data_IF_466681730338
#
_entry.id   IF_466681730338
#
_cell.length_a   1.000
_cell.length_b   1.000
_cell.length_c   1.000
_cell.angle_alpha   90.00
_cell.angle_beta   90.00
_cell.angle_gamma   90.00
#
_symmetry.space_group_name_H-M   'P 1'
#
loop_
_entity.id
_entity.type
_entity.pdbx_description
1 polymer ?
#
# COMPACT_ATOMS: atom_id res chain seq x y z
N UNK A 1 -10.54 26.66 27.83
CA UNK A 1 -9.56 25.74 27.70
C UNK A 1 -9.97 24.26 27.56
N UNK A 2 -9.96 24.06 26.11
CA UNK A 2 -9.67 22.54 25.26
C UNK A 2 -9.71 22.37 23.81
N UNK A 3 -7.66 22.43 23.85
CA UNK A 3 -7.34 22.20 22.51
C UNK A 3 -8.10 20.60 21.84
N UNK A 4 -8.49 20.65 21.15
CA UNK A 4 -8.95 19.06 20.48
C UNK A 4 -8.00 19.30 19.01
N UNK A 5 -6.68 18.68 19.16
CA UNK A 5 -5.66 18.80 17.80
C UNK A 5 -5.92 17.03 18.45
N UNK A 6 -6.69 16.73 17.16
CA UNK A 6 -6.14 15.17 15.83
C UNK A 6 -6.88 15.69 14.87
N UNK A 7 -6.74 15.62 13.59
CA UNK A 7 -6.77 15.12 12.07
C UNK A 7 -5.83 14.36 12.14
N UNK A 8 -5.38 13.24 12.48
CA UNK A 8 -4.52 12.23 11.88
C UNK A 8 -3.92 12.83 10.25
N UNK A 9 -3.03 12.71 9.82
CA UNK A 9 -2.67 12.98 8.12
C UNK A 9 -3.28 12.47 7.85
N UNK A 10 -3.76 12.80 6.38
CA UNK A 10 -4.56 11.86 5.36
C UNK A 10 -3.82 10.96 5.25
N UNK A 11 -3.93 9.13 5.24
CA UNK A 11 -3.86 8.20 5.11
C UNK A 11 -3.66 8.12 4.02
N UNK A 12 -2.92 8.53 2.96
CA UNK A 12 -2.61 8.31 1.71
C UNK A 12 -2.61 6.74 1.93
N UNK A 13 -3.44 6.22 1.31
CA UNK A 13 -3.54 4.52 1.80
C UNK A 13 -2.41 3.97 0.07
N UNK A 14 -1.77 3.91 0.49
CA UNK A 14 -0.18 3.48 -0.63
C UNK A 14 -0.60 2.83 -1.36
N UNK A 15 -1.56 2.65 -2.61
CA UNK A 15 -2.11 1.42 -3.56
C UNK A 15 -1.34 0.27 -3.74
N UNK A 16 -0.06 0.61 -3.70
CA UNK A 16 1.08 -0.25 -4.18
C UNK A 16 2.36 0.06 -2.93
N UNK A 17 3.08 -1.36 -3.27
CA UNK A 17 3.81 -1.55 -2.04
C UNK A 17 4.94 -2.21 -3.27
N UNK A 18 6.13 -1.44 -2.39
CA UNK A 18 7.34 -2.55 -3.01
C UNK A 18 8.44 -3.06 -2.36
N UNK A 19 8.85 -3.45 -2.68
CA UNK A 19 11.05 -4.47 -1.46
C UNK A 19 10.46 -5.36 -1.60
N UNK A 20 11.62 -6.23 -1.02
CA UNK A 20 11.91 -7.85 -0.81
C UNK A 20 10.85 -9.11 -0.24
N UNK A 21 10.64 -9.71 -1.12
CA UNK A 21 9.89 -10.86 -0.76
C UNK A 21 11.05 -12.14 -0.02
N UNK A 22 10.76 -12.57 0.72
CA UNK A 22 11.47 -14.13 1.65
C UNK A 22 10.63 -15.17 0.91
N UNK A 23 10.89 -15.68 0.23
CA UNK A 23 10.25 -16.53 -0.23
C UNK A 23 11.20 -17.39 -1.14
N UNK A 24 10.74 -18.72 -1.31
CA UNK A 24 11.74 -19.95 -1.70
C UNK A 24 11.36 -20.21 -3.56
N UNK A 25 12.14 -20.41 -4.51
CA UNK A 25 11.61 -20.38 -5.84
C UNK A 25 10.53 -21.09 -6.22
N UNK A 26 10.18 -22.35 -5.26
CA UNK A 26 8.84 -23.05 -5.36
C UNK A 26 7.66 -22.17 -4.98
N UNK A 27 7.88 -21.22 -3.99
CA UNK A 27 6.51 -20.52 -3.69
C UNK A 27 6.10 -19.46 -4.82
N UNK A 28 6.81 -19.06 -5.90
CA UNK A 28 6.77 -18.17 -6.75
C UNK A 28 5.31 -18.14 -7.45
N UNK A 29 4.60 -19.35 -7.95
CA UNK A 29 3.39 -19.76 -8.17
C UNK A 29 2.61 -19.00 -7.18
N UNK A 30 2.72 -19.26 -6.20
CA UNK A 30 1.81 -18.69 -5.06
C UNK A 30 1.68 -17.34 -4.75
N UNK A 31 3.17 -16.39 -5.16
CA UNK A 31 3.00 -14.92 -4.78
C UNK A 31 1.92 -14.53 -5.79
N UNK A 32 2.90 -15.12 -7.57
CA UNK A 32 1.65 -14.44 -8.36
C UNK A 32 0.10 -15.07 -8.36
N UNK A 33 0.19 -16.09 -7.82
CA UNK A 33 -1.61 -16.18 -7.69
C UNK A 33 -1.95 -15.28 -6.50
N UNK A 34 -1.09 -14.40 -5.97
CA UNK A 34 -1.87 -13.68 -4.59
C UNK A 34 -2.32 -12.34 -5.09
N UNK A 35 -1.79 -12.17 -6.72
CA UNK A 35 -1.23 -10.81 -7.16
C UNK A 35 0.04 -10.21 -6.88
N UNK A 36 1.21 -10.80 -6.69
CA UNK A 36 1.95 -9.97 -6.23
C UNK A 36 3.05 -9.88 -7.95
N UNK A 37 3.91 -8.83 -8.34
CA UNK A 37 4.68 -9.20 -9.30
C UNK A 37 6.01 -9.63 -8.69
N UNK A 38 6.54 -10.77 -8.34
CA UNK A 38 7.64 -10.69 -8.55
C UNK A 38 8.93 -10.56 -9.08
N UNK A 39 10.13 -9.96 -8.58
CA UNK A 39 11.21 -9.62 -9.73
C UNK A 39 12.45 -10.45 -9.78
N UNK A 40 13.59 -10.59 -10.08
CA UNK A 40 14.72 -11.36 -10.08
C UNK A 40 14.51 -12.40 -8.92
N UNK A 41 14.84 -13.54 -8.74
CA UNK A 41 15.24 -14.83 -7.53
C UNK A 41 16.62 -14.63 -7.70
N UNK A 42 17.30 -14.29 -6.37
CA UNK A 42 18.16 -14.69 -5.24
C UNK A 42 18.45 -15.93 -4.76
N UNK A 43 18.62 -16.41 -5.56
CA UNK A 43 19.13 -18.07 -4.96
C UNK A 43 19.75 -17.94 -4.15
N UNK A 44 20.82 -17.13 -3.62
CA UNK A 44 22.13 -17.03 -2.66
C UNK A 44 21.27 -16.27 -1.53
N UNK A 45 20.31 -15.60 -1.69
CA UNK A 45 19.64 -14.95 -0.56
C UNK A 45 18.11 -15.76 -0.18
N UNK A 46 17.68 -16.44 -1.29
CA UNK A 46 16.52 -16.83 -0.90
C UNK A 46 15.06 -16.01 -0.75
N UNK A 47 15.46 -14.90 -1.82
CA UNK A 47 14.34 -13.64 -1.90
C UNK A 47 14.08 -13.71 -3.71
N UNK A 48 13.00 -12.68 -3.36
CA UNK A 48 12.76 -11.95 -4.49
C UNK A 48 12.27 -10.39 -4.24
N UNK A 49 14.08 -9.84 -5.28
CA UNK A 49 14.34 -8.69 -5.30
C UNK A 49 12.97 -7.61 -6.31
N UNK A 50 12.92 -6.49 -5.46
CA UNK A 50 12.10 -5.26 -6.44
C UNK A 50 10.87 -6.03 -6.66
N UNK A 51 9.72 -6.82 -5.84
CA UNK A 51 8.74 -7.37 -5.89
C UNK A 51 7.59 -6.25 -5.66
N UNK A 52 6.94 -6.29 -6.75
CA UNK A 52 5.45 -4.84 -6.56
C UNK A 52 4.01 -5.65 -6.27
N UNK A 53 3.89 -5.15 -5.58
CA UNK A 53 2.09 -5.65 -5.19
C UNK A 53 1.22 -4.46 -4.28
N UNK A 54 -0.13 -4.80 -4.84
CA UNK A 54 -1.35 -3.55 -4.58
C UNK A 54 -1.52 -4.21 -3.22
N UNK A 55 -1.84 -2.99 -2.30
CA UNK A 55 -2.78 -3.14 -1.09
C UNK A 55 -3.24 -4.46 -0.87
N UNK A 56 -4.36 -4.63 -2.08
CA UNK A 56 -5.21 -5.90 -1.91
C UNK A 56 -4.09 -7.59 -1.75
N UNK A 57 -3.36 -7.59 -2.90
CA UNK A 57 -2.43 -8.66 -2.55
C UNK A 57 -1.70 -8.78 -0.83
N UNK A 58 -1.26 -7.23 -0.47
CA UNK A 58 -0.70 -7.32 0.76
C UNK A 58 -1.67 -7.85 2.31
N UNK A 59 -2.31 -7.24 2.03
CA UNK A 59 -3.68 -8.02 2.59
C UNK A 59 -4.13 -9.45 2.53
N UNK A 60 -4.01 -10.13 1.71
CA UNK A 60 -3.73 -11.51 1.37
C UNK A 60 -2.46 -12.11 1.59
N UNK A 61 -1.57 -11.48 1.55
CA UNK A 61 -0.15 -11.92 2.30
C UNK A 61 -0.04 -12.21 3.87
N UNK A 62 -1.12 -10.96 4.59
CA UNK A 62 -1.07 -10.67 5.74
C UNK A 62 -1.69 -12.32 6.25
N UNK A 63 -2.75 -11.96 5.61
CA UNK A 63 -3.47 -13.36 6.16
C UNK A 63 -2.95 -14.74 6.22
N UNK A 64 -2.04 -15.00 5.10
CA UNK A 64 -1.59 -16.13 4.82
C UNK A 64 -0.42 -16.17 6.49
N UNK A 65 -0.46 -15.43 7.38
CA UNK A 65 0.08 -15.71 8.93
C UNK A 65 1.42 -15.45 8.85
N UNK A 66 2.03 -14.75 8.19
CA UNK A 66 3.82 -14.74 8.43
C UNK A 66 4.36 -15.79 8.12
N UNK A 67 3.55 -16.83 6.90
CA UNK A 67 4.81 -17.69 5.77
C UNK A 67 5.79 -17.04 5.26
N UNK A 68 5.55 -16.22 4.64
CA UNK A 68 6.58 -15.62 4.00
C UNK A 68 7.11 -14.08 5.25
N UNK A 69 8.71 -13.59 5.16
CA UNK A 69 9.40 -12.88 5.50
C UNK A 69 9.27 -11.60 3.76
N UNK A 70 8.50 -10.30 4.01
CA UNK A 70 8.69 -9.16 3.53
C UNK A 70 9.04 -8.13 4.05
N UNK A 71 9.85 -6.74 3.33
CA UNK A 71 10.50 -6.04 3.36
C UNK A 71 9.73 -5.21 2.14
N UNK A 72 8.84 -4.54 2.34
CA UNK A 72 7.93 -3.73 1.69
C UNK A 72 7.74 -2.25 1.99
N UNK A 73 8.04 -1.41 1.44
CA UNK A 73 8.02 0.02 1.43
C UNK A 73 6.71 0.43 0.80
N UNK A 74 5.44 1.32 1.47
CA UNK A 74 4.84 1.97 0.45
C UNK A 74 4.81 2.71 -0.28
N UNK A 75 4.90 2.39 -1.85
CA UNK A 75 5.21 3.72 -2.86
C UNK A 75 4.16 4.46 -2.67
N UNK A 76 4.48 6.02 -2.27
CA UNK A 76 3.70 7.00 -2.46
C UNK A 76 3.57 7.41 -4.32
N UNK A 77 2.32 6.47 -4.41
CA UNK A 77 2.17 7.01 -5.62
C UNK A 77 1.73 8.52 -5.86
N UNK A 78 2.24 9.47 -6.53
CA UNK A 78 1.96 11.06 -6.17
C UNK A 78 0.30 10.89 -6.28
N UNK A 79 -0.07 11.93 -5.60
CA UNK A 79 -1.56 12.09 -5.31
C UNK A 79 -1.58 12.79 -7.07
N UNK A 80 -2.31 11.98 -7.78
CA UNK A 80 -2.36 12.82 -8.81
C UNK A 80 -3.80 13.65 -8.20
N UNK A 81 -3.01 15.01 -8.86
CA UNK A 81 -4.06 15.92 -7.74
C UNK A 81 -5.14 15.87 -8.62
N UNK A 82 -6.34 15.58 -7.91
CA UNK A 82 -7.57 15.20 -7.93
C UNK A 82 -7.75 17.34 -7.92
N UNK A 83 -8.19 17.92 -8.94
CA UNK A 83 -8.96 18.91 -8.46
C UNK A 83 -9.86 18.61 -8.20
N UNK A 84 -9.95 18.82 -6.73
CA UNK A 84 -10.89 18.52 -5.96
C UNK A 84 -11.22 20.17 -6.10
N UNK A 85 -11.86 20.65 -7.07
CA UNK A 85 -12.46 21.90 -7.93
C UNK A 85 -13.85 21.94 -6.73
N UNK A 86 -13.09 22.65 -5.68
CA UNK A 86 -14.60 23.05 -4.26
C UNK A 86 -15.71 23.76 -5.35
N UNK A 87 -16.21 23.28 -6.37
CA UNK A 87 -16.99 23.91 -7.25
C UNK A 87 -18.73 23.79 -5.69
N UNK A 88 -17.89 24.94 -5.09
CA UNK A 88 -19.52 26.19 -4.95
C UNK A 88 -20.10 24.68 -4.10
N UNK A 89 -20.26 25.44 -3.04
CA UNK A 89 -21.13 25.13 -2.03
C UNK A 89 -21.98 26.58 -1.58
N UNK A 90 -22.61 27.34 -2.78
CA UNK A 90 -23.26 28.48 -2.76
C UNK A 90 -24.78 28.67 -1.35
N UNK A 91 -25.20 29.28 -1.18
CA UNK A 91 -26.15 29.40 -0.12
C UNK A 91 -26.17 29.16 1.57
N UNK A 92 -25.55 30.13 2.05
CA UNK A 92 -26.36 30.74 3.33
C UNK A 92 -27.92 30.71 3.84
N UNK A 93 -28.50 30.25 4.93
CA UNK A 93 -28.40 31.75 5.35
C UNK A 93 -28.05 31.66 7.20
N UNK A 94 -27.85 32.90 7.73
CA UNK A 94 -27.85 33.46 8.92
C UNK A 94 -29.18 33.23 9.73
N UNK A 95 -28.88 32.91 10.80
CA UNK A 95 -30.09 33.34 11.50
C UNK A 95 -29.38 34.25 12.69
N UNK A 96 -30.05 35.22 13.44
CA UNK A 96 -30.02 36.51 13.70
C UNK A 96 -29.58 36.33 15.49
#
# INVERSE_FOLDING_TARGET
MATISRSKAGETLASEYQGDIYALEKDADELLTLGVEIGPFRAGLGCFENCHLSSQALRRLQVLGGKYLWDLEPVEGKPEAFPFEFTGMSCMPRYH
#
